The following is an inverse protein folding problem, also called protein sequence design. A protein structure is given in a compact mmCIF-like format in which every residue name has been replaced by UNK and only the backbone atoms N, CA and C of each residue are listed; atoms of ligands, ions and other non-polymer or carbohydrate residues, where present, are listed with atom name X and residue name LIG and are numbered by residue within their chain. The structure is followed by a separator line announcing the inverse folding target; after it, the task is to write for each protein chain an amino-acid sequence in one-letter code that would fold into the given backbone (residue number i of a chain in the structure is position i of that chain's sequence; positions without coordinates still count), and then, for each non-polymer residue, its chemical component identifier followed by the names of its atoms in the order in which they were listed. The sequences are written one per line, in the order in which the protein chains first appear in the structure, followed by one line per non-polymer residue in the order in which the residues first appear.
data_IF_507372634914
#
_entry.id   IF_507372634914
#
_cell.length_a   1.000
_cell.length_b   1.000
_cell.length_c   1.000
_cell.angle_alpha   90.00
_cell.angle_beta   90.00
_cell.angle_gamma   90.00
#
_symmetry.space_group_name_H-M   'P 1'
#
loop_
_entity.id
_entity.type
_entity.pdbx_description
1 polymer ?
#
# COMPACT_ATOMS: atom_id res chain seq x y z
N UNK A 1 -2.38 6.50 -10.83
CA UNK A 1 -2.51 5.31 -10.37
C UNK A 1 -4.05 4.48 -10.47
N UNK A 2 -4.82 3.59 -10.72
CA UNK A 2 -5.86 3.06 -10.92
C UNK A 2 -6.56 3.03 -9.56
N UNK A 3 -7.77 2.44 -9.04
CA UNK A 3 -8.57 2.77 -7.90
C UNK A 3 -7.99 1.47 -7.01
N UNK A 4 -8.07 0.43 -8.07
CA UNK A 4 -7.73 -0.92 -7.53
C UNK A 4 -5.89 -0.81 -7.13
N UNK A 5 -5.77 -0.29 -7.94
CA UNK A 5 -4.34 -0.47 -7.63
C UNK A 5 -3.68 0.23 -6.41
N UNK A 6 -4.36 1.41 -6.45
CA UNK A 6 -4.28 2.27 -4.85
C UNK A 6 -4.82 1.32 -3.63
N UNK A 7 -6.09 0.59 -4.32
CA UNK A 7 -6.11 -0.22 -2.73
C UNK A 7 -5.26 -1.28 -2.49
N UNK A 8 -4.30 -2.11 -3.35
CA UNK A 8 -2.86 -2.97 -2.93
C UNK A 8 -2.50 -2.26 -2.91
N UNK A 9 -1.71 -1.10 -3.08
CA UNK A 9 -0.32 -0.36 -2.76
C UNK A 9 -0.39 0.30 -1.21
N UNK A 10 -1.95 0.53 -0.94
CA UNK A 10 -1.83 0.82 0.60
C UNK A 10 -1.83 -0.50 1.39
N UNK A 11 -2.93 -1.82 0.87
CA UNK A 11 -2.36 -2.51 1.79
C UNK A 11 -1.04 -3.20 1.96
N UNK A 12 0.29 -2.94 0.80
CA UNK A 12 0.94 -3.60 0.76
C UNK A 12 2.38 -2.23 1.65
N UNK A 13 2.11 -1.28 1.28
CA UNK A 13 2.68 0.15 2.30
C UNK A 13 2.10 -0.03 3.61
N UNK A 14 0.92 -0.37 4.03
CA UNK A 14 0.58 -0.77 5.62
C UNK A 14 1.49 -2.30 6.17
N UNK A 15 1.80 -2.94 5.47
CA UNK A 15 2.22 -4.46 6.04
C UNK A 15 3.99 -3.69 5.91
N UNK A 16 4.38 -3.14 4.32
CA UNK A 16 5.99 -2.67 4.89
C UNK A 16 6.01 -1.69 6.04
N UNK A 17 5.14 -0.88 6.51
CA UNK A 17 4.94 0.35 7.42
C UNK A 17 5.24 -0.88 8.78
N UNK A 18 4.55 -1.90 8.61
CA UNK A 18 4.47 -2.87 9.88
C UNK A 18 6.01 -3.53 10.06
N UNK A 19 6.52 -3.91 9.17
CA UNK A 19 7.99 -4.09 9.10
C UNK A 19 8.63 -3.02 9.64
N UNK A 20 9.35 -2.02 9.06
CA UNK A 20 9.86 -1.17 9.20
C UNK A 20 9.37 -0.47 10.57
N UNK A 21 8.40 -0.35 11.28
CA UNK A 21 7.98 -0.06 12.47
C UNK A 21 8.32 -0.98 13.50
N UNK A 22 8.57 -2.06 13.17
CA UNK A 22 8.63 -2.98 14.23
C UNK A 22 10.69 -2.96 14.02
N UNK A 23 11.13 -3.30 12.56
CA UNK A 23 12.84 -3.30 13.01
C UNK A 23 13.36 -2.11 13.15
N UNK A 24 12.84 -0.83 13.23
CA UNK A 24 13.80 0.48 13.07
C UNK A 24 12.81 1.09 14.12
N UNK A 25 11.61 1.67 14.01
CA UNK A 25 10.97 2.84 14.23
C UNK A 25 10.56 2.91 15.74
N UNK A 26 10.17 1.48 16.15
CA UNK A 26 9.72 1.55 17.49
C UNK A 26 10.81 1.74 18.71
N UNK A 27 12.38 1.43 18.52
CA UNK A 27 13.31 2.15 19.38
C UNK A 27 13.18 3.16 19.82
N UNK A 28 12.80 4.14 18.99
CA UNK A 28 13.12 5.93 18.96
C UNK A 28 11.87 6.38 19.63
N UNK A 29 10.56 5.90 18.44
CA UNK A 29 9.39 6.44 19.16
C UNK A 29 8.26 5.87 18.63
N UNK A 30 7.29 5.81 19.66
CA UNK A 30 5.97 4.83 19.29
C UNK A 30 4.87 5.72 18.16
N UNK A 31 5.34 6.91 18.44
CA UNK A 31 3.80 7.61 16.93
C UNK A 31 4.34 7.28 15.66
N UNK A 32 5.88 6.89 15.25
CA UNK A 32 6.49 6.76 13.86
C UNK A 32 5.55 6.18 13.22
N UNK A 33 4.73 5.17 13.62
CA UNK A 33 3.81 4.12 12.74
C UNK A 33 3.00 5.15 12.13
N UNK A 34 1.53 6.47 13.45
CA UNK A 34 0.99 7.04 12.71
C UNK A 34 1.33 8.12 12.26
N UNK A 35 2.95 9.07 11.71
CA UNK A 35 3.64 9.88 11.28
C UNK A 35 3.66 9.17 9.68
N UNK A 36 4.20 8.07 9.37
CA UNK A 36 4.28 7.48 8.21
C UNK A 36 3.34 7.12 7.39
N UNK A 37 2.02 6.73 8.17
CA UNK A 37 0.55 6.46 7.99
C UNK A 37 -0.05 7.85 7.01
N UNK A 38 0.32 8.34 8.12
CA UNK A 38 -0.61 10.14 7.42
C UNK A 38 0.14 10.49 6.41
N UNK A 39 1.46 10.56 6.36
CA UNK A 39 2.14 10.93 5.28
C UNK A 39 1.98 10.21 3.76
N UNK A 40 1.85 9.04 4.05
CA UNK A 40 1.51 7.68 2.70
C UNK A 40 0.28 8.28 2.32
N UNK A 41 -0.74 8.00 3.03
CA UNK A 41 -2.18 8.32 2.67
C UNK A 41 -2.46 9.99 1.74
N UNK A 42 -1.92 10.79 2.95
CA UNK A 42 -2.14 12.29 2.09
C UNK A 42 -1.06 11.97 0.87
N UNK A 43 -0.15 11.71 0.81
CA UNK A 43 0.44 11.57 -0.64
C UNK A 43 -0.35 10.84 -1.65
N UNK A 44 -0.88 9.97 -1.12
CA UNK A 44 -1.71 8.76 -2.41
C UNK A 44 -3.03 9.92 -2.70
N UNK A 45 -3.51 10.17 -1.62
CA UNK A 45 -4.65 11.18 -2.12
C UNK A 45 -4.75 12.04 -2.70
N UNK A 46 -3.16 12.78 -2.45
CA UNK A 46 -3.15 13.90 -3.43
C UNK A 46 -3.44 13.45 -4.85
N UNK A 47 -2.15 12.39 -5.41
CA UNK A 47 -1.80 11.58 -6.60
C UNK A 47 -2.81 11.60 -7.43
N UNK A 48 -3.77 10.72 -6.56
CA UNK A 48 -5.27 10.69 -6.98
C UNK A 48 -5.89 11.60 -7.51
N UNK A 49 -6.34 12.69 -6.49
CA UNK A 49 -7.11 13.55 -6.85
C UNK A 49 -6.56 14.57 -8.01
N UNK A 50 -5.60 14.67 -8.15
CA UNK A 50 -4.44 15.31 -9.38
C UNK A 50 -4.45 14.89 -10.66
N UNK A 51 -4.56 13.23 -10.55
CA UNK A 51 -5.37 12.59 -11.86
C UNK A 51 -6.64 12.42 -11.94
N UNK A 52 -7.61 12.58 -10.66
CA UNK A 52 -8.98 12.55 -11.12
C UNK A 52 -9.40 14.38 -11.51
N UNK A 53 -8.53 15.09 -11.27
CA UNK A 53 -8.60 16.29 -12.02
C UNK A 53 -8.21 16.62 -13.65
N UNK A 54 -7.37 15.66 -13.96
CA UNK A 54 -7.53 15.75 -15.35
C UNK A 54 -5.73 16.34 -14.89
N UNK A 55 -5.52 16.92 -14.27
CA UNK A 55 -4.39 17.79 -13.96
C UNK A 55 -2.99 17.01 -14.22
N UNK A 56 -2.50 16.05 -13.77
CA UNK A 56 -2.12 14.91 -14.52
C UNK A 56 -2.27 14.25 -15.38
N UNK A 57 -1.97 14.32 -16.56
CA UNK A 57 -1.65 14.04 -18.21
C UNK A 57 -1.43 12.58 -18.02
N UNK A 58 -2.32 11.59 -18.20
CA UNK A 58 -2.22 10.12 -18.41
C UNK A 58 -2.04 8.91 -19.41
N UNK A 59 -2.08 9.74 -20.83
CA UNK A 59 -2.05 9.45 -22.16
C UNK A 59 -1.01 9.13 -22.38
N UNK A 60 0.21 9.47 -21.46
CA UNK A 60 1.50 9.01 -21.75
C UNK A 60 2.27 7.15 -21.54
N UNK A 61 1.13 6.37 -20.84
CA UNK A 61 0.80 5.17 -20.78
C UNK A 61 0.53 4.89 -22.26
N UNK A 62 -0.33 5.54 -22.69
CA UNK A 62 -0.24 4.85 -24.24
C UNK A 62 0.64 4.72 -25.44
N UNK A 63 2.05 4.76 -24.53
CA UNK A 63 3.38 4.61 -25.26
C UNK A 63 3.19 2.45 -25.53
N UNK A 64 2.51 2.31 -24.47
CA UNK A 64 2.13 0.79 -24.23
C UNK A 64 1.40 0.12 -25.24
N UNK A 65 1.56 -1.05 -25.95
CA UNK A 65 0.84 -1.29 -27.36
C UNK A 65 -0.87 -1.72 -26.94
N UNK A 66 -0.89 -1.80 -25.71
CA UNK A 66 -1.99 -2.27 -25.67
C UNK A 66 -3.08 -1.76 -24.35
N UNK A 67 -2.60 -0.38 -23.94
CA UNK A 67 -3.27 0.70 -23.53
C UNK A 67 -3.72 1.80 -24.60
N UNK A 68 -4.64 2.18 -24.35
CA UNK A 68 -5.50 2.80 -24.66
C UNK A 68 -6.95 3.87 -24.44
N UNK A 69 -5.84 4.87 -23.54
CA UNK A 69 -6.69 5.82 -23.08
C UNK A 69 -6.94 7.42 -23.76
N UNK A 70 -8.20 7.53 -23.88
CA UNK A 70 -8.96 8.22 -24.31
C UNK A 70 -8.26 9.52 -23.87
N UNK A 71 -8.37 10.55 -25.02
CA UNK A 71 -8.11 12.20 -24.64
C UNK A 71 -9.25 12.69 -24.00
N UNK A 72 -10.28 12.59 -23.79
CA UNK A 72 -11.21 12.99 -23.08
C UNK A 72 -11.84 12.67 -21.88
N UNK A 73 -11.23 12.93 -20.58
CA UNK A 73 -11.81 12.34 -19.28
C UNK A 73 -10.70 11.21 -19.10
N UNK A 74 -9.57 11.84 -19.34
CA UNK A 74 -8.37 10.36 -19.30
C UNK A 74 -8.23 9.98 -18.12
N UNK A 75 -7.81 10.81 -17.02
CA UNK A 75 -7.31 10.87 -15.55
C UNK A 75 -8.63 9.60 -14.61
N UNK A 76 -10.26 10.50 -14.98
CA UNK A 76 -10.98 9.24 -14.37
C UNK A 76 -11.08 8.18 -15.01
N UNK A 77 -10.92 8.37 -16.41
CA UNK A 77 -11.01 6.70 -16.93
C UNK A 77 -9.78 5.93 -16.59
N UNK A 78 -8.69 5.81 -16.54
CA UNK A 78 -7.54 5.56 -15.70
C UNK A 78 -7.99 4.76 -14.69
N UNK A 79 -8.72 6.15 -13.86
CA UNK A 79 -8.85 5.31 -12.57
C UNK A 79 -10.04 4.07 -12.18
N UNK A 80 -11.07 4.40 -13.21
CA UNK A 80 -12.11 3.19 -12.95
C UNK A 80 -11.83 2.23 -13.84
N UNK A 81 -10.65 2.36 -14.97
CA UNK A 81 -10.18 0.83 -15.38
C UNK A 81 -8.27 0.59 -14.93
N UNK A 82 -8.74 0.40 -13.67
CA UNK A 82 -7.08 0.26 -12.71
C UNK A 82 -6.51 -0.36 -13.52
N UNK A 83 -6.65 -2.06 -14.64
CA UNK A 83 -5.72 -2.63 -14.91
C UNK A 83 -5.41 -2.35 -16.26
N UNK A 84 -5.90 -1.32 -16.67
CA UNK A 84 -5.16 -1.06 -17.93
C UNK A 84 -4.29 -1.14 -18.63
N UNK A 85 -2.93 -1.01 -17.40
CA UNK A 85 -1.50 -1.03 -17.00
C UNK A 85 -1.19 -2.27 -17.95
N UNK A 86 -2.11 -3.53 -17.26
CA UNK A 86 -2.15 -5.06 -17.41
C UNK A 86 -2.50 -5.46 -18.86
N UNK A 87 -3.35 -4.46 -19.65
CA UNK A 87 -3.91 -4.77 -20.92
C UNK A 87 -5.77 -5.24 -20.42
N UNK A 88 -6.20 -5.22 -19.54
CA UNK A 88 -6.93 -5.48 -19.09
C UNK A 88 -8.01 -4.08 -19.06
N UNK A 89 -8.75 -3.81 -19.82
CA UNK A 89 -9.41 -2.41 -20.33
C UNK A 89 -11.21 -3.19 -20.10
N UNK A 90 -11.84 -2.31 -19.49
CA UNK A 90 -13.60 -2.80 -18.67
C UNK A 90 -13.99 -1.54 -19.26
N UNK A 91 -13.58 -0.65 -20.05
CA UNK A 91 -13.99 0.16 -20.75
C UNK A 91 -15.12 0.75 -19.71
N UNK A 92 -15.04 1.31 -18.81
CA UNK A 92 -15.60 1.71 -17.82
C UNK A 92 -15.51 3.57 -18.14
N UNK A 93 -16.62 4.06 -18.77
CA UNK A 93 -16.90 5.64 -19.03
C UNK A 93 -17.28 6.22 -17.11
N UNK A 94 -17.63 7.09 -17.59
CA UNK A 94 -17.75 8.02 -16.33
C UNK A 94 -19.42 8.18 -16.67
N UNK A 95 -20.15 7.93 -15.61
CA UNK A 95 -21.58 7.90 -15.09
C UNK A 95 -21.99 9.07 -14.25
N UNK A 96 -23.05 9.52 -14.25
CA UNK A 96 -23.23 10.69 -12.92
C UNK A 96 -23.70 9.40 -11.85
N UNK A 97 -23.23 9.95 -10.69
CA UNK A 97 -23.14 9.20 -9.32
C UNK A 97 -21.96 8.73 -9.21
N UNK A 98 -21.13 8.22 -9.99
CA UNK A 98 -19.51 8.00 -9.73
C UNK A 98 -18.93 8.69 -8.68
N UNK A 99 -18.83 10.05 -8.75
CA UNK A 99 -18.22 10.66 -8.27
C UNK A 99 -18.31 10.78 -6.65
N UNK A 100 -19.52 10.26 -6.26
CA UNK A 100 -20.02 9.51 -4.93
C UNK A 100 -19.15 8.61 -4.54
N UNK A 101 -19.21 7.53 -5.57
CA UNK A 101 -18.51 6.36 -5.05
C UNK A 101 -17.01 6.21 -5.34
N UNK A 102 -16.41 7.33 -5.82
CA UNK A 102 -14.52 7.67 -5.97
C UNK A 102 -14.60 8.18 -4.67
N UNK A 103 -15.03 9.04 -4.22
CA UNK A 103 -15.01 9.34 -2.61
C UNK A 103 -14.89 8.22 -1.63
N UNK A 104 -15.88 7.66 -1.93
CA UNK A 104 -15.67 6.37 -0.66
C UNK A 104 -14.84 5.15 -1.43
N UNK A 105 -14.19 5.23 -2.54
CA UNK A 105 -12.68 4.11 -2.70
C UNK A 105 -11.52 5.01 -2.71
N UNK A 106 -11.89 6.57 -2.53
CA UNK A 106 -10.34 7.24 -1.67
C UNK A 106 -10.31 7.10 0.15
N UNK A 107 -11.32 7.14 0.76
CA UNK A 107 -11.37 6.68 1.87
C UNK A 107 -11.02 5.52 2.10
N UNK A 108 -11.49 4.18 1.27
CA UNK A 108 -11.09 2.80 1.34
C UNK A 108 -10.07 2.38 1.32
N UNK A 109 -9.19 3.85 0.97
CA UNK A 109 -7.48 3.62 1.40
C UNK A 109 -7.16 3.57 2.28
N UNK A 110 -7.96 4.28 3.43
CA UNK A 110 -7.50 4.32 4.96
C UNK A 110 -7.53 2.73 5.28
N UNK A 111 -8.52 2.16 5.48
CA UNK A 111 -9.20 1.27 5.58
C UNK A 111 -8.25 -0.23 5.32
N UNK A 112 -7.62 -0.05 3.85
CA UNK A 112 -6.58 -1.12 2.97
C UNK A 112 -5.43 -1.25 3.84
N UNK A 113 -5.00 0.27 4.17
CA UNK A 113 -3.61 0.45 4.33
C UNK A 113 -3.74 -0.14 6.19
N UNK A 114 -4.59 0.20 6.71
CA UNK A 114 -5.27 -0.15 8.50
C UNK A 114 -5.07 -1.92 8.15
N UNK A 115 -5.80 -2.39 7.40
CA UNK A 115 -5.62 -3.68 7.40
C UNK A 115 -3.99 -4.67 7.12
N UNK A 116 -3.56 -4.48 5.59
CA UNK A 116 -2.35 -4.42 5.62
C UNK A 116 -1.34 -4.29 7.09
N UNK A 117 -1.32 -3.24 7.30
CA UNK A 117 -0.46 -2.92 8.83
C UNK A 117 -0.60 -4.01 9.88
N UNK A 118 -2.13 -4.07 10.04
CA UNK A 118 -2.69 -5.01 10.92
C UNK A 118 -2.48 -7.06 10.80
N UNK A 119 -2.63 -7.07 8.81
CA UNK A 119 -1.75 -8.39 8.78
C UNK A 119 0.10 -8.52 8.84
N UNK A 120 0.32 -7.38 8.60
CA UNK A 120 1.85 -7.62 8.56
C UNK A 120 2.31 -7.50 9.95
N UNK A 121 1.20 -7.19 11.30
CA UNK A 121 2.08 -7.44 12.57
C UNK A 121 1.39 -8.85 12.85
N UNK A 122 0.61 -9.44 12.50
CA UNK A 122 0.40 -10.88 12.47
C UNK A 122 1.41 -11.52 12.40
N UNK A 123 2.32 -11.45 11.11
CA UNK A 123 3.25 -12.05 10.43
C UNK A 123 4.30 -11.92 10.96
N UNK A 124 5.00 -10.26 11.12
CA UNK A 124 6.34 -9.80 11.53
C UNK A 124 6.10 -10.17 13.23
N UNK A 125 4.98 -10.01 13.77
CA UNK A 125 4.78 -10.07 15.38
C UNK A 125 4.63 -8.12 16.19
N UNK A 126 3.65 -8.51 16.95
CA UNK A 126 3.34 -7.12 17.22
C UNK A 126 4.40 -6.32 18.27
N UNK A 127 5.23 -7.07 18.81
CA UNK A 127 6.27 -6.54 19.63
C UNK A 127 7.75 -7.04 19.46
N UNK A 128 9.15 -5.86 19.73
CA UNK A 128 9.76 -5.81 19.25
C UNK A 128 10.26 -7.62 19.56
N UNK A 129 10.53 -7.94 20.68
CA UNK A 129 10.59 -9.58 20.96
C UNK A 129 9.38 -10.46 20.66
N UNK A 130 8.67 -10.00 20.68
CA UNK A 130 7.61 -10.71 19.68
C UNK A 130 8.04 -11.07 18.39
N UNK A 131 8.01 -12.53 18.01
CA UNK A 131 8.16 -13.02 16.53
C UNK A 131 6.62 -13.01 16.17
N UNK A 132 6.45 -13.05 14.87
CA UNK A 132 4.88 -13.52 14.42
C UNK A 132 5.22 -14.92 13.74
N UNK A 133 4.38 -15.19 12.83
CA UNK A 133 4.02 -16.54 12.41
C UNK A 133 5.29 -16.51 11.48
N UNK A 134 6.17 -15.23 11.01
CA UNK A 134 7.33 -15.74 10.48
C UNK A 134 8.76 -17.02 11.04
N UNK A 135 8.35 -17.02 12.12
CA UNK A 135 8.73 -18.01 13.08
C UNK A 135 8.88 -19.34 12.28
N UNK A 136 7.45 -19.89 12.38
CA UNK A 136 7.16 -21.19 11.52
C UNK A 136 8.13 -21.68 10.98
N UNK A 137 8.54 -20.59 9.67
CA UNK A 137 8.93 -20.73 8.58
C UNK A 137 10.75 -20.23 8.86
N UNK A 138 11.25 -20.13 9.90
CA UNK A 138 12.95 -19.90 10.11
C UNK A 138 13.44 -21.51 10.10
N UNK A 139 14.53 -21.18 9.64
CA UNK A 139 15.23 -22.69 9.76
C UNK A 139 15.78 -22.60 10.97
N UNK A 140 15.39 -23.72 11.95
CA UNK A 140 16.06 -24.48 13.11
C UNK A 140 17.17 -23.73 13.59
N UNK A 141 18.24 -24.04 12.34
CA UNK A 141 19.64 -24.05 12.85
C UNK A 141 20.14 -22.36 13.26
N UNK A 142 19.30 -21.35 12.62
CA UNK A 142 19.56 -19.93 13.05
C UNK A 142 18.60 -19.59 13.87
N UNK A 143 17.57 -20.03 14.54
CA UNK A 143 17.09 -20.03 15.76
C UNK A 143 18.48 -20.43 16.72
N UNK A 144 19.10 -20.83 16.63
CA UNK A 144 19.94 -21.79 18.28
C UNK A 144 20.64 -21.01 18.27
N UNK A 145 21.31 -20.66 16.99
CA UNK A 145 22.64 -19.86 17.21
C UNK A 145 22.64 -18.42 17.54
N UNK A 146 21.05 -17.92 17.03
CA UNK A 146 20.70 -16.43 17.48
C UNK A 146 20.57 -16.18 19.36
N UNK A 147 19.99 -17.54 19.49
CA UNK A 147 19.68 -17.46 21.18
C UNK A 147 20.90 -17.44 22.54
N UNK A 148 21.75 -18.93 21.37
CA UNK A 148 23.39 -18.71 21.85
C UNK A 148 24.05 -17.02 22.10
N UNK A 149 23.96 -16.41 20.87
CA UNK A 149 24.30 -14.75 20.84
C UNK A 149 23.68 -13.98 21.88
N UNK A 150 22.42 -14.20 22.15
CA UNK A 150 21.98 -13.53 22.70
C UNK A 150 22.02 -13.57 24.80
N UNK A 151 22.37 -15.15 25.01
CA UNK A 151 23.08 -15.36 26.01
C UNK A 151 24.81 -14.87 26.11
N UNK A 152 25.22 -14.47 25.77
CA UNK A 152 26.68 -14.17 25.57
C UNK A 152 26.56 -12.77 25.99
N UNK A 153 25.43 -12.22 24.99
CA UNK A 153 25.45 -10.53 24.96
C UNK A 153 25.08 -10.18 26.56
N UNK A 154 24.22 -11.16 27.40
CA UNK A 154 23.78 -10.53 28.67
C UNK A 154 24.53 -11.28 29.51
N UNK A 155 25.81 -11.34 29.59
CA UNK A 155 27.26 -11.95 30.54
C UNK A 155 27.73 -10.87 30.73
#
# INVERSE_FOLDING_TARGET
MGFLEGLILSFIVGWINSYLYRKYLRKRNKDWIIFTAVIFLIGLWAIDSLIYFDIIDMTWLNFLPWVDIPSIGQGKYFLWNSFIVFGLDFKITQQPGMEIIASFLLISYLFWYYFGSKFGKVIHGYRIYQQGLYLIFRPVKKFIKDREKRLEDSK
#
